data_IF_153691794476
#
_entry.id   IF_153691794476
#
_cell.length_a   1.000
_cell.length_b   1.000
_cell.length_c   1.000
_cell.angle_alpha   90.00
_cell.angle_beta   90.00
_cell.angle_gamma   90.00
#
_symmetry.space_group_name_H-M   'P 1'
#
loop_
_entity.id
_entity.type
_entity.pdbx_description
1 polymer ?
#
# COMPACT_ATOMS: atom_id res chain seq x y z
N UNK A 1 -3.13 -27.36 -5.21
CA UNK A 1 -3.26 -26.15 -4.98
C UNK A 1 -3.37 -25.49 -5.92
N UNK A 2 -5.02 -25.00 -6.78
CA UNK A 2 -5.72 -24.25 -8.12
C UNK A 2 -4.97 -22.92 -7.93
N UNK A 3 -5.12 -22.62 -9.31
CA UNK A 3 -4.33 -21.21 -9.88
C UNK A 3 -4.54 -19.84 -9.04
N UNK A 4 -6.00 -19.99 -8.40
CA UNK A 4 -6.83 -18.95 -7.46
C UNK A 4 -5.52 -18.99 -5.99
N UNK A 5 -5.77 -19.97 -5.65
CA UNK A 5 -5.21 -20.21 -4.00
C UNK A 5 -3.38 -19.59 -4.70
N UNK A 6 -2.93 -20.26 -5.94
CA UNK A 6 -1.59 -20.34 -6.34
C UNK A 6 -1.20 -18.64 -6.10
N UNK A 7 -2.46 -17.78 -6.87
CA UNK A 7 -1.77 -16.36 -7.13
C UNK A 7 -2.22 -15.64 -5.30
N UNK A 8 -2.75 -16.42 -4.62
CA UNK A 8 -3.21 -15.43 -3.44
C UNK A 8 -2.07 -15.64 -2.69
N UNK A 9 -1.70 -16.46 -2.73
CA UNK A 9 -0.37 -17.07 -1.81
C UNK A 9 0.81 -15.71 -2.45
N UNK A 10 1.21 -15.93 -3.85
CA UNK A 10 1.91 -14.80 -4.30
C UNK A 10 1.48 -13.45 -3.88
N UNK A 11 0.15 -12.78 -3.90
CA UNK A 11 -0.16 -11.80 -3.07
C UNK A 11 0.49 -11.67 -1.99
N UNK A 12 0.48 -12.33 -0.99
CA UNK A 12 0.73 -12.34 0.27
C UNK A 12 1.92 -13.07 0.55
N UNK A 13 2.63 -13.54 -0.06
CA UNK A 13 4.16 -13.01 0.03
C UNK A 13 5.07 -11.87 -0.80
N UNK A 14 3.73 -11.38 -1.58
CA UNK A 14 4.27 -9.87 -2.14
C UNK A 14 4.46 -8.85 -1.08
N UNK A 15 3.05 -9.41 -0.45
CA UNK A 15 2.81 -7.92 0.67
C UNK A 15 4.11 -7.94 1.73
N UNK A 16 4.08 -9.83 2.29
CA UNK A 16 4.69 -9.79 3.47
C UNK A 16 6.64 -9.05 2.94
N UNK A 17 6.59 -9.32 2.15
CA UNK A 17 7.95 -8.69 1.52
C UNK A 17 7.85 -7.45 1.85
N UNK A 18 7.15 -6.68 0.92
CA UNK A 18 7.15 -5.12 1.18
C UNK A 18 7.00 -4.67 2.25
N UNK A 19 6.35 -5.07 3.23
CA UNK A 19 5.96 -4.83 4.44
C UNK A 19 6.71 -4.74 5.27
N UNK A 20 7.70 -6.30 5.48
CA UNK A 20 9.17 -6.28 6.17
C UNK A 20 10.14 -5.53 5.68
N UNK A 21 10.62 -5.46 4.52
CA UNK A 21 11.17 -4.60 3.83
C UNK A 21 11.30 -3.48 4.67
N UNK A 22 10.36 -2.45 4.83
CA UNK A 22 10.22 -1.15 5.28
C UNK A 22 10.01 -1.20 6.73
N UNK A 23 9.59 -2.68 7.32
CA UNK A 23 9.13 -2.23 8.84
C UNK A 23 9.89 -1.23 9.70
N UNK A 24 11.18 -1.52 9.70
CA UNK A 24 12.42 -0.65 10.17
C UNK A 24 12.65 0.75 10.07
N UNK A 25 12.13 0.94 9.32
CA UNK A 25 12.44 2.07 8.24
C UNK A 25 11.65 3.72 9.31
N UNK A 26 12.22 4.47 9.94
CA UNK A 26 11.96 5.91 10.64
C UNK A 26 11.43 6.45 9.93
N UNK A 27 10.52 7.44 10.07
CA UNK A 27 9.46 8.53 9.48
C UNK A 27 10.52 8.70 8.42
N UNK A 28 11.71 9.43 8.80
CA UNK A 28 12.80 10.35 7.78
C UNK A 28 13.69 9.46 7.08
N UNK A 29 13.89 8.26 7.18
CA UNK A 29 14.13 7.32 5.71
C UNK A 29 13.28 6.89 4.57
N UNK A 30 11.71 6.88 5.63
CA UNK A 30 10.51 6.69 4.45
C UNK A 30 10.18 7.42 3.48
N UNK A 31 10.66 9.26 4.08
CA UNK A 31 10.33 10.28 3.01
C UNK A 31 11.60 10.66 2.66
N UNK A 32 12.88 9.98 2.59
CA UNK A 32 14.15 10.25 2.20
C UNK A 32 13.78 9.77 0.52
N UNK A 33 14.45 10.97 -0.16
CA UNK A 33 14.80 11.35 -1.34
C UNK A 33 16.16 11.13 -2.09
N UNK A 34 16.75 9.68 -2.60
CA UNK A 34 18.32 9.35 -2.97
C UNK A 34 18.28 10.47 -4.10
N UNK A 35 17.40 11.73 -4.67
CA UNK A 35 17.62 12.18 -5.99
C UNK A 35 17.00 11.28 -7.05
N UNK A 36 17.46 12.11 -8.58
CA UNK A 36 17.09 11.17 -9.44
C UNK A 36 15.56 10.96 -9.87
N UNK A 37 15.56 9.89 -10.05
CA UNK A 37 14.29 9.64 -10.46
C UNK A 37 13.41 8.51 -9.47
N UNK A 38 14.50 7.87 -8.50
CA UNK A 38 13.49 7.07 -7.47
C UNK A 38 12.77 7.95 -6.45
N UNK A 39 11.63 7.30 -5.85
CA UNK A 39 10.02 7.69 -5.35
C UNK A 39 10.74 7.29 -3.57
N UNK A 40 10.25 8.17 -2.95
CA UNK A 40 10.69 7.89 -1.41
C UNK A 40 9.73 6.78 -0.73
N UNK A 41 10.20 5.83 0.06
CA UNK A 41 9.86 4.53 0.41
C UNK A 41 8.42 4.25 0.64
N UNK A 42 7.97 5.79 1.33
CA UNK A 42 6.70 5.54 2.10
C UNK A 42 5.96 5.81 0.67
N UNK A 43 6.20 6.83 0.07
CA UNK A 43 4.77 6.85 -0.76
C UNK A 43 4.81 5.82 -1.75
N UNK A 44 5.51 5.54 -1.55
CA UNK A 44 5.76 3.42 -2.75
C UNK A 44 5.35 2.79 -1.77
N UNK A 45 5.30 2.17 -0.81
CA UNK A 45 4.26 1.32 0.03
C UNK A 45 2.92 2.02 0.00
N UNK A 46 2.65 3.62 0.35
CA UNK A 46 1.55 3.70 0.26
C UNK A 46 0.64 3.08 -1.36
N UNK A 47 1.21 3.18 -1.68
CA UNK A 47 0.73 3.65 -3.26
C UNK A 47 0.02 1.47 -3.34
N UNK A 48 1.28 0.59 -3.38
CA UNK A 48 1.26 -0.83 -3.22
C UNK A 48 0.00 -0.72 -2.51
N UNK A 49 -0.08 -0.81 -1.39
CA UNK A 49 -1.19 -1.07 -0.35
C UNK A 49 -2.72 -0.48 -1.04
N UNK A 50 -2.73 0.31 -1.31
CA UNK A 50 -3.64 0.88 -2.06
C UNK A 50 -4.61 0.28 -3.33
N UNK A 51 -3.12 0.14 -4.05
CA UNK A 51 -3.62 -0.77 -5.72
C UNK A 51 -3.97 -2.38 -5.04
N UNK A 52 -3.58 -2.91 -3.92
CA UNK A 52 -3.64 -3.97 -3.59
C UNK A 52 -5.23 -4.29 -2.84
N UNK A 53 -5.40 -3.52 -2.02
CA UNK A 53 -6.68 -3.31 -2.22
C UNK A 53 -8.00 -3.24 -2.87
N UNK A 54 -7.47 -1.91 -3.58
CA UNK A 54 -8.64 -1.63 -4.83
C UNK A 54 -8.75 -2.65 -5.51
N UNK A 55 -7.72 -2.86 -6.36
CA UNK A 55 -7.56 -4.06 -7.33
C UNK A 55 -8.48 -5.00 -6.93
N UNK A 56 -8.00 -5.70 -5.93
CA UNK A 56 -8.25 -7.08 -5.15
C UNK A 56 -9.66 -7.17 -5.14
N UNK A 57 -9.80 -6.14 -4.28
CA UNK A 57 -11.20 -6.09 -3.80
C UNK A 57 -12.86 -5.84 -4.76
N UNK A 58 -11.89 -4.90 -5.81
CA UNK A 58 -12.80 -4.57 -7.38
C UNK A 58 -13.51 -5.77 -7.79
N UNK A 59 -11.88 -6.61 -8.22
CA UNK A 59 -11.41 -7.85 -8.68
C UNK A 59 -13.03 -9.04 -8.09
N UNK A 60 -12.95 -9.70 -7.03
CA UNK A 60 -14.09 -10.09 -6.48
C UNK A 60 -15.27 -9.55 -6.30
N UNK A 61 -15.35 -8.02 -6.49
CA UNK A 61 -16.81 -7.95 -6.67
C UNK A 61 -17.13 -6.90 -5.01
N UNK A 62 -16.14 -6.96 -4.17
CA UNK A 62 -16.39 -6.71 -2.87
C UNK A 62 -15.93 -4.91 -2.93
N UNK A 63 -16.01 -3.99 -2.12
CA UNK A 63 -16.02 -2.70 -1.66
C UNK A 63 -14.34 -2.50 -1.29
N UNK A 64 -12.88 -1.60 -1.53
CA UNK A 64 -12.79 -1.80 -1.16
C UNK A 64 -11.94 -1.00 0.52
N UNK A 65 -11.30 -1.27 1.43
CA UNK A 65 -11.54 -1.20 3.04
C UNK A 65 -10.90 0.56 2.82
N UNK A 66 -9.87 1.40 1.75
CA UNK A 66 -10.08 2.42 1.70
C UNK A 66 -11.50 3.15 1.34
N UNK A 67 -12.32 2.67 0.77
CA UNK A 67 -13.73 3.32 0.51
C UNK A 67 -14.79 2.96 1.75
N UNK A 68 -14.02 2.19 2.62
CA UNK A 68 -15.19 1.78 4.04
C UNK A 68 -14.68 1.92 4.98
N UNK A 69 -13.78 1.01 5.62
CA UNK A 69 -13.39 1.28 7.29
C UNK A 69 -12.17 2.07 7.17
N UNK A 70 -11.76 1.96 6.00
CA UNK A 70 -10.21 2.59 6.26
C UNK A 70 -10.25 4.22 5.57
N UNK A 71 -11.72 4.41 5.34
CA UNK A 71 -11.95 5.75 4.56
C UNK A 71 -10.63 7.14 5.55
N UNK A 72 -10.57 7.70 4.90
CA UNK A 72 -9.19 9.04 5.79
C UNK A 72 -8.65 8.39 6.92
N UNK A 73 -7.93 6.78 7.19
CA UNK A 73 -7.46 6.18 8.30
C UNK A 73 -5.86 5.62 7.61
N UNK A 74 -5.66 6.01 6.26
CA UNK A 74 -4.71 5.12 5.89
C UNK A 74 -3.53 5.65 5.87
N UNK A 75 -3.03 6.47 6.84
CA UNK A 75 -1.71 6.95 6.97
C UNK A 75 -1.31 7.94 5.89
N UNK A 76 -2.38 8.82 5.21
CA UNK A 76 -1.61 9.10 4.23
C UNK A 76 -1.90 10.17 4.14
N UNK A 77 -1.78 12.11 3.65
CA UNK A 77 -2.17 12.83 3.50
C UNK A 77 -3.25 13.03 2.23
N UNK A 78 -2.57 12.53 1.29
CA UNK A 78 -3.66 12.67 -0.36
C UNK A 78 -3.62 11.41 -0.74
N UNK A 79 -4.77 10.84 -1.09
CA UNK A 79 -5.03 9.79 -2.28
C UNK A 79 -3.84 10.08 -3.53
N UNK A 80 -3.26 8.55 -3.81
CA UNK A 80 -2.13 8.80 -5.13
C UNK A 80 -3.29 9.56 -6.79
N UNK A 81 -2.65 9.67 -7.44
CA UNK A 81 -3.12 9.80 -8.58
C UNK A 81 -3.82 8.74 -9.29
N UNK A 82 -4.91 8.84 -10.25
CA UNK A 82 -5.18 7.48 -11.13
C UNK A 82 -4.05 7.59 -12.63
N UNK A 83 -3.40 8.74 -12.72
CA UNK A 83 -2.88 8.61 -14.03
C UNK A 83 -0.90 9.11 -13.57
N UNK A 84 -1.08 10.25 -14.51
CA UNK A 84 0.70 11.12 -14.45
C UNK A 84 0.41 11.73 -12.93
N UNK A 85 2.09 12.14 -12.84
CA UNK A 85 2.26 12.97 -11.74
C UNK A 85 2.76 12.01 -10.41
N UNK A 86 2.73 10.92 -10.25
CA UNK A 86 3.87 10.14 -9.39
C UNK A 86 4.85 10.69 -8.55
N UNK A 87 5.94 10.94 -9.11
CA UNK A 87 7.00 11.90 -9.06
C UNK A 87 6.74 12.85 -8.22
N UNK A 88 5.10 13.87 -8.20
CA UNK A 88 5.04 14.82 -7.31
C UNK A 88 4.14 14.59 -6.51
N UNK A 89 3.25 13.84 -6.75
CA UNK A 89 2.68 13.21 -5.31
C UNK A 89 3.76 12.43 -4.70
N UNK A 90 4.62 11.93 -5.09
CA UNK A 90 5.65 11.15 -3.92
C UNK A 90 6.15 12.05 -3.17
N UNK A 91 6.56 13.05 -3.96
CA UNK A 91 7.61 14.22 -3.00
C UNK A 91 6.98 14.98 -1.98
N UNK A 92 5.28 14.74 -2.18
CA UNK A 92 4.99 16.40 -1.37
C UNK A 92 3.59 14.99 -0.16
N UNK A 93 3.65 14.31 -0.49
CA UNK A 93 2.44 13.12 0.23
C UNK A 93 3.35 13.07 1.60
N UNK A 94 2.96 12.97 2.65
CA UNK A 94 3.00 12.77 4.15
C UNK A 94 2.39 11.45 4.58
N UNK A 95 3.18 10.71 5.16
CA UNK A 95 3.27 9.34 5.09
C UNK A 95 3.35 8.96 6.80
N UNK A 96 2.45 8.49 7.48
CA UNK A 96 2.23 8.07 8.62
C UNK A 96 2.44 6.57 8.74
N UNK A 97 3.86 6.62 8.66
CA UNK A 97 3.79 4.86 8.84
C UNK A 97 3.19 3.66 9.84
N UNK A 98 3.07 4.34 11.34
CA UNK A 98 2.37 3.68 12.25
C UNK A 98 0.81 2.85 11.05
N UNK A 99 0.28 4.39 10.95
CA UNK A 99 -1.28 3.69 10.26
C UNK A 99 -1.50 3.25 8.92
N UNK A 100 -0.04 3.73 8.19
CA UNK A 100 0.36 3.18 6.96
C UNK A 100 0.29 1.40 7.18
N UNK A 101 0.93 0.92 8.06
CA UNK A 101 1.42 -0.24 8.65
C UNK A 101 -0.15 -0.97 8.90
N UNK A 102 -1.28 -0.22 9.94
CA UNK A 102 -2.28 -0.93 10.44
C UNK A 102 -3.14 -0.85 9.43
N UNK A 103 -3.02 0.00 8.19
CA UNK A 103 -3.86 -0.52 6.73
C UNK A 103 -3.31 -1.24 5.82
N UNK A 104 -2.44 -1.45 6.32
CA UNK A 104 -1.69 -2.75 5.36
C UNK A 104 -1.95 -3.93 6.17
N UNK A 105 -1.49 -4.52 7.43
CA UNK A 105 -2.24 -5.39 8.29
C UNK A 105 -3.91 -5.43 7.34
N UNK A 106 -4.75 -4.68 7.55
CA UNK A 106 -5.85 -4.99 7.27
C UNK A 106 -6.07 -5.48 5.75
N UNK A 107 -5.69 -5.00 4.76
CA UNK A 107 -5.64 -5.37 3.60
C UNK A 107 -5.31 -6.80 3.60
N UNK A 108 -3.88 -7.08 4.23
CA UNK A 108 -3.71 -8.78 4.16
C UNK A 108 -4.61 -9.62 5.08
N UNK A 109 -5.22 -9.30 6.37
CA UNK A 109 -6.13 -9.88 6.56
C UNK A 109 -7.59 -10.03 6.01
N UNK A 110 -8.13 -9.30 5.04
CA UNK A 110 -9.14 -9.02 4.06
C UNK A 110 -8.62 -10.40 3.05
N UNK A 111 -8.02 -10.14 2.82
CA UNK A 111 -7.25 -11.73 1.42
C UNK A 111 -6.87 -13.04 2.16
N UNK A 112 -6.59 -12.90 3.12
CA UNK A 112 -6.54 -14.18 3.94
C UNK A 112 -7.99 -15.34 4.27
N UNK A 113 -8.84 -14.64 4.07
CA UNK A 113 -10.50 -14.68 4.19
C UNK A 113 -11.18 -14.75 2.50
N UNK A 114 -10.80 -14.95 1.71
CA UNK A 114 -10.78 -15.38 0.65
C UNK A 114 -9.94 -16.79 -0.25
#
# INVERSE_FOLDING_TARGET
>A
MDAVSLLSQQVQQAHGMLSGTIADLTAGQAQWSPGGKAVPAGPMLAHAIMAEDFFLNMTVGRQPLEMTSFAGKMGISEPPPMGRDWQEWAGRVKVDLPALNEYAQAVLRAQKTT
#
